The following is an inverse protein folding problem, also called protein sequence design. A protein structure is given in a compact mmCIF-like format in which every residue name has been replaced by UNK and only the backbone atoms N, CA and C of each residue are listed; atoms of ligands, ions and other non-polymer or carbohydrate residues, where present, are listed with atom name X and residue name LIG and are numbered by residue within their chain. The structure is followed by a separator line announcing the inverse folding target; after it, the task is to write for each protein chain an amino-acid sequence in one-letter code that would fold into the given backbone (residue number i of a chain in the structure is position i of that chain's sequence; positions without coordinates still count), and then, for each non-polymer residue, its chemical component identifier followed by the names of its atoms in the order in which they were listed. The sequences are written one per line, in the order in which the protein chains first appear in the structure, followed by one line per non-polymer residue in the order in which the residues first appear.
data_IF_394844874112
#
_entry.id   IF_394844874112
#
_cell.length_a   1.000
_cell.length_b   1.000
_cell.length_c   1.000
_cell.angle_alpha   90.00
_cell.angle_beta   90.00
_cell.angle_gamma   90.00
#
_symmetry.space_group_name_H-M   'P 1'
#
loop_
_entity.id
_entity.type
_entity.pdbx_description
1 polymer ?
#
# COMPACT_ATOMS: atom_id res chain seq x y z
N UNK A 1 -6.53 -5.11 -3.12
CA UNK A 1 -7.60 -5.74 -2.33
C UNK A 1 -8.35 -4.88 -1.57
N UNK A 2 -9.86 -5.04 -1.56
CA UNK A 2 -10.77 -4.37 -0.78
C UNK A 2 -10.19 -3.84 0.28
N UNK A 3 -10.13 -2.57 1.69
CA UNK A 3 -9.83 -1.63 2.58
C UNK A 3 -10.26 -3.19 3.67
N UNK A 4 -11.25 -3.58 3.45
CA UNK A 4 -11.75 -4.23 4.94
C UNK A 4 -11.03 -5.41 5.33
N UNK A 5 -10.01 -6.04 3.88
CA UNK A 5 -9.26 -7.67 4.05
C UNK A 5 -7.93 -6.77 4.55
N UNK A 6 -7.61 -5.65 4.28
CA UNK A 6 -6.44 -5.42 4.86
C UNK A 6 -6.34 -4.76 6.25
N UNK A 7 -7.67 -3.76 6.68
CA UNK A 7 -8.07 -4.06 8.16
C UNK A 7 -8.13 -5.51 8.93
N UNK A 8 -8.73 -6.09 8.69
CA UNK A 8 -8.51 -7.74 9.14
C UNK A 8 -7.54 -8.05 9.04
N UNK A 9 -6.72 -8.26 8.13
CA UNK A 9 -4.83 -8.29 8.24
C UNK A 9 -4.40 -7.90 9.10
N UNK A 10 -4.16 -6.57 9.07
CA UNK A 10 -3.63 -5.73 10.08
C UNK A 10 -3.62 -5.66 11.24
N UNK A 11 -5.41 -6.32 11.98
CA UNK A 11 -5.37 -6.35 13.20
C UNK A 11 -4.74 -8.34 13.57
N UNK A 12 -4.80 -8.31 12.11
CA UNK A 12 -4.43 -10.34 12.76
C UNK A 12 -2.61 -10.22 13.36
N UNK A 13 -2.47 -9.46 12.19
CA UNK A 13 -1.02 -9.33 12.21
C UNK A 13 -0.39 -8.68 13.57
N UNK A 14 -0.82 -7.59 13.50
CA UNK A 14 -0.47 -6.58 14.74
C UNK A 14 -0.94 -7.35 16.43
N UNK A 15 -1.83 -8.07 15.99
CA UNK A 15 -2.53 -9.15 17.62
C UNK A 15 -1.15 -9.70 17.79
N UNK A 16 -0.60 -10.72 16.69
CA UNK A 16 0.05 -11.22 16.65
C UNK A 16 1.83 -10.95 17.13
N UNK A 17 1.38 -9.50 17.06
CA UNK A 17 2.95 -8.94 17.08
C UNK A 17 2.99 -8.44 18.67
N UNK A 18 1.71 -8.26 19.14
CA UNK A 18 1.30 -7.85 20.56
C UNK A 18 1.80 -8.65 21.42
N UNK A 19 1.46 -10.27 20.95
CA UNK A 19 1.16 -11.32 21.54
C UNK A 19 2.75 -11.93 21.73
N UNK A 20 3.61 -11.42 21.19
CA UNK A 20 5.36 -11.64 21.15
C UNK A 20 5.59 -10.82 21.89
N UNK A 21 6.23 -9.37 21.09
CA UNK A 21 6.75 -8.97 21.45
C UNK A 21 6.30 -7.64 22.94
N UNK A 22 4.79 -8.39 23.45
CA UNK A 22 3.92 -7.18 24.46
C UNK A 22 4.50 -5.62 23.93
N UNK A 23 4.63 -5.26 22.91
CA UNK A 23 4.58 -4.15 23.18
C UNK A 23 3.70 -3.12 22.00
N UNK A 24 3.25 -2.17 22.51
CA UNK A 24 1.90 -1.31 22.16
C UNK A 24 2.61 -0.34 21.16
N UNK A 25 3.39 0.35 20.81
CA UNK A 25 4.47 1.38 20.42
C UNK A 25 4.10 0.20 18.40
N UNK A 26 4.82 -0.72 18.84
CA UNK A 26 4.98 -1.53 17.67
C UNK A 26 3.55 -2.13 16.81
N UNK A 27 2.68 -3.00 17.77
CA UNK A 27 1.53 -2.87 17.82
C UNK A 27 1.02 -2.52 16.88
N UNK A 28 0.65 -0.70 17.61
CA UNK A 28 -0.19 0.20 17.20
C UNK A 28 0.55 0.43 15.60
N UNK A 29 1.64 1.29 15.87
CA UNK A 29 2.32 0.85 14.08
C UNK A 29 2.02 0.10 12.96
N UNK A 30 1.92 -0.80 13.80
CA UNK A 30 2.14 -1.81 12.47
C UNK A 30 0.64 -2.00 11.68
N UNK A 31 -0.09 -1.92 12.48
CA UNK A 31 -1.75 -1.66 12.60
C UNK A 31 -2.40 -0.35 11.59
N UNK A 32 -1.66 0.40 11.76
CA UNK A 32 -2.34 2.09 11.53
C UNK A 32 -1.36 2.30 10.02
N UNK A 33 0.27 1.88 9.68
CA UNK A 33 0.68 1.50 8.80
C UNK A 33 -0.03 0.38 8.02
N UNK A 34 -0.09 -0.59 8.45
CA UNK A 34 -1.02 -1.82 7.56
C UNK A 34 -1.80 -1.54 6.90
N UNK A 35 -3.20 -0.71 7.33
CA UNK A 35 -3.97 0.55 6.50
C UNK A 35 -4.44 1.62 6.09
N UNK A 36 -3.67 2.63 6.64
CA UNK A 36 -3.51 3.82 5.87
C UNK A 36 -2.23 3.82 4.94
N UNK A 37 -1.86 2.74 4.59
CA UNK A 37 -1.03 3.33 3.47
C UNK A 37 -1.67 3.52 2.00
N UNK A 38 -2.70 2.66 2.03
CA UNK A 38 -4.03 3.32 0.49
C UNK A 38 -4.42 4.70 0.48
N UNK A 39 -3.62 5.67 1.55
CA UNK A 39 -4.11 7.20 1.49
C UNK A 39 -2.91 7.55 0.73
N UNK A 40 -2.25 6.68 -0.29
CA UNK A 40 -1.42 7.54 -0.98
C UNK A 40 -1.75 7.42 -2.34
N UNK A 41 -3.20 6.88 -2.67
CA UNK A 41 -4.00 6.79 -3.58
C UNK A 41 -4.78 8.49 -3.65
N UNK A 42 -5.04 8.92 -2.63
CA UNK A 42 -5.22 10.30 -2.43
C UNK A 42 -5.06 11.28 -3.62
N UNK A 43 -3.60 11.24 -3.84
CA UNK A 43 -2.97 11.96 -5.01
C UNK A 43 -3.99 11.68 -6.20
N UNK A 44 -3.84 10.91 -6.48
CA UNK A 44 -4.58 10.22 -7.88
C UNK A 44 -5.75 10.54 -7.90
N UNK A 45 -6.53 10.91 -6.92
CA UNK A 45 -7.81 11.03 -6.80
C UNK A 45 -7.92 12.63 -6.93
N UNK A 46 -7.22 13.36 -6.43
CA UNK A 46 -7.48 14.39 -6.15
C UNK A 46 -7.50 15.69 -7.73
N UNK A 47 -6.17 15.01 -8.64
CA UNK A 47 -5.97 15.67 -10.04
C UNK A 47 -6.97 14.78 -11.00
N UNK A 48 -7.78 13.61 -10.08
CA UNK A 48 -8.66 13.41 -11.47
C UNK A 48 -9.62 14.34 -11.68
N UNK A 49 -10.20 14.54 -13.36
CA UNK A 49 -11.03 15.01 -13.18
C UNK A 49 -12.44 14.70 -12.94
N UNK A 50 -12.66 13.56 -12.09
CA UNK A 50 -13.53 13.12 -11.82
C UNK A 50 -13.54 13.14 -10.10
N UNK A 51 -13.00 13.56 -9.79
CA UNK A 51 -13.03 14.04 -8.16
C UNK A 51 -14.41 14.67 -7.83
N UNK A 52 -14.83 14.18 -6.76
CA UNK A 52 -15.74 14.71 -5.58
C UNK A 52 -15.54 14.53 -4.15
N UNK A 53 -15.92 15.48 -3.59
CA UNK A 53 -15.78 14.99 -1.61
C UNK A 53 -16.44 14.40 -1.40
N UNK A 54 -16.50 13.19 -1.53
CA UNK A 54 -17.22 11.94 -1.10
C UNK A 54 -16.13 10.71 -0.68
N UNK A 55 -16.35 10.28 0.36
CA UNK A 55 -15.43 9.21 0.59
C UNK A 55 -15.68 7.32 -0.27
N UNK A 56 -17.13 8.02 0.02
CA UNK A 56 -17.39 6.22 -0.99
C UNK A 56 -17.14 6.45 -1.90
N UNK A 57 -17.31 7.86 -3.13
CA UNK A 57 -16.80 8.28 -4.34
C UNK A 57 -15.72 7.57 -4.39
N UNK A 58 -14.64 8.21 -3.53
CA UNK A 58 -13.16 7.64 -3.46
C UNK A 58 -12.85 6.25 -3.65
N UNK A 59 -13.43 5.43 -2.94
CA UNK A 59 -13.66 3.89 -3.55
C UNK A 59 -14.14 3.51 -4.24
N UNK A 60 -15.31 3.79 -4.87
CA UNK A 60 -15.86 3.32 -6.14
C UNK A 60 -14.77 3.54 -7.41
N UNK A 61 -13.75 4.98 -7.18
CA UNK A 61 -13.07 5.80 -8.43
C UNK A 61 -12.24 4.47 -8.56
N UNK A 62 -11.21 4.02 -7.42
CA UNK A 62 -10.52 2.79 -7.94
C UNK A 62 -11.16 1.66 -8.13
N UNK A 63 -12.51 1.05 -7.71
CA UNK A 63 -12.71 -0.33 -7.99
C UNK A 63 -12.97 -0.16 -9.80
N UNK A 64 -13.29 0.76 -10.15
CA UNK A 64 -13.69 1.10 -11.61
C UNK A 64 -12.66 1.00 -12.44
N UNK A 65 -11.06 1.14 -11.37
CA UNK A 65 -9.88 1.67 -12.59
C UNK A 65 -10.12 3.08 -13.09
N UNK A 66 -10.49 4.04 -12.83
CA UNK A 66 -10.74 5.10 -13.39
C UNK A 66 -9.91 5.98 -14.01
N UNK A 67 -8.50 5.35 -12.38
CA UNK A 67 -7.15 6.45 -12.58
C UNK A 67 -6.60 6.25 -13.67
N UNK A 68 -5.96 7.49 -14.20
CA UNK A 68 -5.14 7.52 -15.32
C UNK A 68 -3.67 7.27 -14.87
N UNK A 69 -3.47 7.91 -13.55
CA UNK A 69 -1.72 7.73 -13.08
C UNK A 69 -1.55 7.04 -11.85
N UNK A 70 -0.58 6.39 -12.11
CA UNK A 70 -0.58 5.60 -10.92
C UNK A 70 0.95 6.02 -9.70
N UNK A 71 1.17 6.94 -9.00
CA UNK A 71 1.79 7.74 -8.45
C UNK A 71 2.59 7.03 -6.85
N UNK A 72 1.42 6.27 -6.55
CA UNK A 72 1.58 5.33 -5.06
C UNK A 72 2.51 5.54 -4.80
N UNK A 73 3.33 6.55 -3.34
CA UNK A 73 4.28 6.70 -3.57
C UNK A 73 4.74 5.46 -1.92
N UNK A 74 3.87 5.18 -1.58
CA UNK A 74 3.97 4.37 -0.25
C UNK A 74 3.75 2.57 -0.90
N UNK A 75 3.39 2.38 -1.69
CA UNK A 75 3.09 1.36 -2.38
C UNK A 75 4.58 1.16 -3.50
N UNK A 76 5.83 1.00 -2.47
CA UNK A 76 6.96 1.50 -3.22
C UNK A 76 7.75 -0.01 -3.10
N UNK A 77 8.02 -0.97 -3.48
CA UNK A 77 9.58 -1.90 -2.91
C UNK A 77 10.60 -1.48 -2.80
N UNK A 78 10.99 -0.46 -3.74
CA UNK A 78 12.33 0.36 -3.36
C UNK A 78 12.06 1.06 -2.10
N UNK A 79 11.29 2.12 -1.55
CA UNK A 79 10.57 2.35 0.15
C UNK A 79 10.86 1.62 0.94
N UNK A 80 10.10 0.09 1.02
CA UNK A 80 10.32 -0.53 1.88
C UNK A 80 11.70 -1.33 1.74
N UNK A 81 12.67 -1.39 1.08
CA UNK A 81 13.82 -1.85 1.60
C UNK A 81 14.83 -0.65 1.68
N UNK A 82 14.55 0.54 1.62
CA UNK A 82 15.12 1.48 2.83
C UNK A 82 14.45 1.10 4.26
N UNK A 83 13.42 1.23 4.10
CA UNK A 83 12.54 0.82 5.52
C UNK A 83 13.64 -0.15 6.41
N UNK A 84 13.50 -0.97 5.43
CA UNK A 84 14.10 -2.74 5.59
C UNK A 84 15.91 -2.30 6.92
N UNK A 85 16.87 -1.40 5.30
CA UNK A 85 17.84 -0.96 6.53
C UNK A 85 18.08 0.05 7.13
N UNK A 86 17.28 0.82 7.31
CA UNK A 86 16.70 1.64 8.46
C UNK A 86 16.34 0.75 9.80
N UNK A 87 15.56 -0.20 9.37
CA UNK A 87 15.16 -0.79 10.59
C UNK A 87 15.89 -1.62 11.28
N UNK A 88 16.74 -2.30 10.07
CA UNK A 88 18.19 -3.04 10.72
C UNK A 88 19.50 -2.28 11.13
N UNK A 89 19.50 -1.13 10.61
CA UNK A 89 20.58 0.22 11.41
C UNK A 89 20.58 0.18 12.55
N UNK A 90 19.37 0.73 12.98
CA UNK A 90 18.54 0.94 14.21
C UNK A 90 18.74 -0.28 15.53
N UNK A 91 19.21 -1.06 14.78
CA UNK A 91 19.24 -2.51 15.63
C UNK A 91 18.20 -3.01 15.98
N UNK A 92 16.92 -2.99 14.92
CA UNK A 92 15.58 -3.20 15.17
C UNK A 92 14.76 -2.92 16.11
N UNK A 93 14.66 -1.27 16.38
CA UNK A 93 13.95 -0.24 16.94
C UNK A 93 12.13 -0.78 16.60
N UNK A 94 11.53 -1.41 17.53
CA UNK A 94 10.87 -1.58 17.38
C UNK A 94 9.14 -0.96 17.38
N UNK A 95 9.09 0.87 17.00
CA UNK A 95 8.68 1.40 16.37
C UNK A 95 8.72 1.32 14.50
N UNK A 96 9.97 1.36 13.96
CA UNK A 96 10.47 1.03 12.65
C UNK A 96 10.65 -0.23 12.12
N UNK A 97 9.97 -1.26 13.36
CA UNK A 97 9.80 -3.13 12.79
C UNK A 97 8.15 -2.74 12.57
N UNK A 98 7.54 -2.04 13.98
CA UNK A 98 6.24 -2.03 13.71
C UNK A 98 5.60 -1.60 12.15
N UNK A 99 6.51 -0.35 11.98
CA UNK A 99 6.17 0.25 10.44
C UNK A 99 7.04 -0.64 8.99
N UNK A 100 7.78 -1.17 9.43
CA UNK A 100 8.55 -1.89 8.59
C UNK A 100 7.09 -3.23 8.17
N UNK A 101 6.38 -4.08 8.74
CA UNK A 101 5.93 -5.49 9.15
C UNK A 101 4.90 -4.67 8.58
N UNK A 102 3.97 -4.08 8.74
CA UNK A 102 2.64 -2.96 8.75
C UNK A 102 2.48 -2.82 7.29
N UNK A 103 3.63 -2.17 6.70
CA UNK A 103 3.84 -1.41 4.95
C UNK A 103 3.91 -2.81 4.59
N UNK A 104 5.39 -4.24 4.88
CA UNK A 104 5.48 -4.91 3.79
C UNK A 104 4.35 -6.03 3.98
N UNK A 105 3.61 -6.29 5.00
CA UNK A 105 2.01 -7.13 4.83
C UNK A 105 0.80 -6.73 3.94
N UNK A 106 0.59 -5.11 4.01
CA UNK A 106 0.07 -4.93 2.94
C UNK A 106 0.39 -5.36 1.69
N UNK A 107 1.43 -4.45 1.53
CA UNK A 107 2.25 -4.66 -0.26
C UNK A 107 1.94 -6.16 -0.61
N UNK A 108 2.51 -6.80 0.20
CA UNK A 108 2.80 -8.06 -0.10
C UNK A 108 1.56 -9.04 -0.20
N UNK A 109 0.19 -8.62 0.47
CA UNK A 109 -1.26 -9.07 0.01
C UNK A 109 -1.24 -8.35 -1.46
N UNK A 110 -1.05 -7.39 -1.95
CA UNK A 110 -1.45 -6.41 -2.66
C UNK A 110 -0.79 -6.97 -3.70
N UNK A 111 0.23 -7.29 -3.75
CA UNK A 111 0.73 -8.32 -4.97
C UNK A 111 0.28 -9.49 -5.00
N UNK A 112 -0.34 -10.49 -4.45
CA UNK A 112 -0.79 -11.69 -4.66
C UNK A 112 -2.20 -11.74 -4.70
N UNK A 113 -2.70 -10.68 -4.48
CA UNK A 113 -4.65 -10.70 -4.37
C UNK A 113 -5.07 -9.33 -5.59
N UNK A 114 -4.17 -8.79 -6.24
CA UNK A 114 -4.53 -8.16 -7.28
C UNK A 114 -3.85 -8.40 -8.38
N UNK A 115 -4.66 -7.67 -9.73
CA UNK A 115 -4.35 -8.39 -11.11
C UNK A 115 -3.07 -7.28 -11.05
N UNK A 116 -1.74 -7.74 -10.62
CA UNK A 116 -0.77 -6.40 -10.76
C UNK A 116 0.59 -7.29 -11.20
N UNK A 117 1.17 -7.02 -12.17
CA UNK A 117 2.48 -7.44 -12.38
C UNK A 117 3.93 -7.37 -11.33
N UNK A 118 4.70 -8.28 -11.54
CA UNK A 118 5.70 -8.11 -10.65
C UNK A 118 6.58 -6.97 -10.99
N UNK A 119 6.20 -5.61 -11.45
CA UNK A 119 6.81 -4.32 -11.33
C UNK A 119 5.68 -3.13 -10.96
N UNK A 120 4.90 -3.62 -10.98
CA UNK A 120 3.43 -2.55 -10.61
C UNK A 120 3.92 -1.74 -9.59
N UNK A 121 4.33 -1.88 -8.34
CA UNK A 121 4.76 -1.38 -7.33
C UNK A 121 6.21 -1.22 -6.62
N UNK A 122 7.16 -1.28 -8.12
CA UNK A 122 7.98 -0.46 -8.38
C UNK A 122 8.09 1.12 -8.72
N UNK A 123 8.14 1.95 -7.84
CA UNK A 123 8.25 3.04 -8.12
C UNK A 123 9.19 3.64 -9.38
N UNK A 124 10.50 2.95 -9.34
CA UNK A 124 10.94 3.35 -10.28
C UNK A 124 10.55 3.29 -11.94
N UNK A 125 10.30 1.74 -12.21
CA UNK A 125 9.25 1.41 -13.06
C UNK A 125 8.21 2.31 -14.02
N UNK A 126 7.19 2.72 -12.46
CA UNK A 126 6.43 3.69 -12.73
C UNK A 126 6.93 5.20 -13.44
N UNK A 127 7.61 5.54 -12.85
CA UNK A 127 8.39 6.80 -13.05
C UNK A 127 8.91 6.49 -14.86
N UNK A 128 9.68 5.49 -14.85
CA UNK A 128 10.16 5.72 -16.38
C UNK A 128 8.80 5.09 -17.00
N UNK A 129 7.87 4.57 -17.06
CA UNK A 129 6.53 4.60 -18.05
C UNK A 129 5.58 5.79 -17.96
N UNK A 130 6.25 7.14 -17.11
CA UNK A 130 5.49 8.01 -16.94
C UNK A 130 4.26 8.12 -16.03
N UNK A 131 4.20 7.21 -14.78
CA UNK A 131 3.11 6.95 -13.81
C UNK A 131 1.71 6.35 -14.84
N UNK A 132 1.93 5.97 -16.00
CA UNK A 132 0.44 5.34 -16.54
C UNK A 132 -0.13 4.21 -16.46
N UNK A 133 -1.17 4.23 -15.83
CA UNK A 133 -1.69 3.15 -15.14
C UNK A 133 -2.18 2.28 -16.16
N UNK A 134 -2.02 2.53 -17.21
CA UNK A 134 -2.41 1.16 -18.28
C UNK A 134 -1.23 0.72 -18.51
N UNK A 135 -0.37 1.28 -18.79
CA UNK A 135 1.10 0.36 -18.53
C UNK A 135 1.48 0.04 -17.24
N UNK A 136 1.62 0.83 -16.19
CA UNK A 136 1.64 0.36 -14.85
C UNK A 136 1.21 -0.68 -14.27
N UNK A 137 -0.23 -1.37 -14.89
CA UNK A 137 -0.92 -1.88 -14.06
C UNK A 137 -1.87 -2.34 -15.14
N UNK A 138 -1.41 -2.84 -16.00
CA UNK A 138 -1.99 -3.87 -17.35
C UNK A 138 -2.51 -4.75 -17.34
N UNK A 139 -2.84 -5.41 -16.11
CA UNK A 139 -3.25 -7.02 -15.67
C UNK A 139 -4.61 -6.56 -15.52
N UNK A 140 -4.45 -5.19 -14.86
CA UNK A 140 -5.65 -4.67 -13.47
C UNK A 140 -6.48 -4.15 -14.69
N UNK A 141 -5.88 -3.47 -15.32
CA UNK A 141 -6.79 -2.29 -16.59
C UNK A 141 -7.09 -3.70 -17.57
N UNK A 142 -6.71 -4.38 -18.05
CA UNK A 142 -7.48 -5.86 -18.90
C UNK A 142 -8.18 -6.20 -18.10
N UNK A 143 -8.40 -6.61 -17.07
CA UNK A 143 -9.50 -7.15 -15.75
C UNK A 143 -10.64 -6.33 -15.98
N UNK A 144 -10.27 -5.05 -15.62
CA UNK A 144 -11.93 -4.45 -15.78
C UNK A 144 -12.25 -4.23 -16.87
N UNK A 145 -11.83 -4.19 -18.00
CA UNK A 145 -12.59 -4.46 -19.30
C UNK A 145 -13.46 -6.02 -19.02
#
# INVERSE_FOLDING_TARGET
MKVRYHITASLLVSGLLFWIFKSIPMTLISFISGVLIDVDHLLEYMISPHMKLDIAHFFKFFEKNLTKKAFLFFHSWELLAVLFVICWSSGWDLWIAGLLIGMAQHMILDQIFNPTSAYSYFFIWRMKNNFDFRICFSKAFKAGK
#
